data_IF_290735087907
#
_entry.id   IF_290735087907
#
_cell.length_a   1.000
_cell.length_b   1.000
_cell.length_c   1.000
_cell.angle_alpha   90.00
_cell.angle_beta   90.00
_cell.angle_gamma   90.00
#
_symmetry.space_group_name_H-M   'P 1'
#
loop_
_entity.id
_entity.type
_entity.pdbx_description
1 polymer ?
#
# COMPACT_ATOMS: atom_id res chain seq x y z
N UNK A 1 -40.63 -32.24 43.39
CA UNK A 1 -39.33 -30.96 42.98
C UNK A 1 -38.24 -31.37 41.70
N UNK A 2 -38.40 -31.04 40.89
CA UNK A 2 -37.32 -31.45 39.88
C UNK A 2 -37.07 -30.15 38.91
N UNK A 3 -35.63 -29.43 39.41
CA UNK A 3 -35.08 -28.33 39.16
C UNK A 3 -34.87 -28.43 37.80
N UNK A 4 -34.78 -28.43 36.58
CA UNK A 4 -34.43 -28.47 35.37
C UNK A 4 -33.39 -27.19 35.27
N UNK A 5 -32.76 -27.20 35.10
CA UNK A 5 -31.60 -26.13 34.80
C UNK A 5 -31.58 -26.18 32.99
N UNK A 6 -31.41 -24.78 32.80
CA UNK A 6 -31.57 -24.28 31.44
C UNK A 6 -30.12 -24.39 31.18
N UNK A 7 -29.57 -24.75 30.62
CA UNK A 7 -28.44 -24.52 29.58
C UNK A 7 -28.16 -23.63 28.76
N UNK A 8 -28.06 -22.57 28.81
CA UNK A 8 -28.15 -21.23 28.00
C UNK A 8 -26.76 -22.00 27.26
N UNK A 9 -26.49 -22.09 26.19
CA UNK A 9 -25.88 -22.32 25.03
C UNK A 9 -25.58 -20.73 24.51
N UNK A 10 -24.65 -20.49 24.27
CA UNK A 10 -24.17 -19.02 24.58
C UNK A 10 -23.31 -19.73 22.80
N UNK A 11 -23.69 -19.09 21.45
CA UNK A 11 -23.43 -19.21 20.30
C UNK A 11 -22.72 -18.09 19.91
N UNK A 12 -21.59 -18.04 19.81
CA UNK A 12 -20.29 -16.81 20.08
C UNK A 12 -20.26 -17.33 17.94
N UNK A 13 -21.16 -16.35 18.10
CA UNK A 13 -20.64 -15.78 16.18
C UNK A 13 -19.72 -14.82 16.32
N UNK A 14 -18.52 -15.50 15.58
CA UNK A 14 -16.89 -14.63 15.18
C UNK A 14 -18.00 -14.65 13.76
N UNK A 15 -17.56 -13.07 13.50
CA UNK A 15 -18.13 -12.86 12.15
C UNK A 15 -16.47 -12.65 11.30
N UNK A 16 -16.42 -13.75 10.43
CA UNK A 16 -15.29 -13.68 10.04
C UNK A 16 -15.24 -12.11 9.17
N UNK A 17 -13.93 -11.56 9.52
CA UNK A 17 -13.75 -10.10 9.31
C UNK A 17 -13.27 -10.67 7.54
N UNK A 18 -13.92 -9.83 6.92
CA UNK A 18 -13.92 -9.73 5.72
C UNK A 18 -12.13 -9.18 5.24
N UNK A 19 -11.48 -9.83 4.39
CA UNK A 19 -9.96 -9.68 3.84
C UNK A 19 -9.79 -8.80 2.21
N UNK A 20 -9.74 -8.03 2.04
CA UNK A 20 -9.22 -7.37 1.02
C UNK A 20 -7.17 -7.73 0.60
N UNK A 21 -7.43 -7.70 -0.38
CA UNK A 21 -6.47 -8.09 -1.38
C UNK A 21 -6.32 -6.94 -2.80
N UNK A 22 -5.70 -6.23 -2.92
CA UNK A 22 -5.02 -5.67 -4.31
C UNK A 22 -4.03 -6.19 -4.60
N UNK A 23 -4.90 -6.41 -6.36
CA UNK A 23 -3.94 -7.47 -7.10
C UNK A 23 -3.98 -6.20 -8.09
N UNK A 24 -2.36 -6.06 -8.98
CA UNK A 24 -1.70 -5.09 -9.65
C UNK A 24 -1.19 -6.03 -10.41
N UNK A 25 -1.13 -5.92 -11.80
CA UNK A 25 -0.86 -5.93 -13.04
C UNK A 25 0.26 -4.73 -13.40
N UNK A 26 1.18 -5.76 -14.17
CA UNK A 26 2.87 -5.01 -14.96
C UNK A 26 3.21 -5.68 -15.76
N UNK A 27 3.24 -4.94 -16.99
CA UNK A 27 3.79 -5.15 -18.32
C UNK A 27 5.09 -6.73 -18.23
N UNK A 28 6.09 -6.06 -17.56
CA UNK A 28 7.50 -7.03 -17.29
C UNK A 28 7.11 -8.06 -16.68
N UNK A 29 7.13 -9.21 -17.71
CA UNK A 29 7.45 -10.80 -17.28
C UNK A 29 7.53 -11.19 -15.95
N UNK A 30 8.85 -10.26 -15.60
CA UNK A 30 9.64 -10.89 -13.98
C UNK A 30 8.95 -10.24 -13.10
N UNK A 31 8.05 -9.22 -12.97
CA UNK A 31 7.03 -8.36 -11.83
C UNK A 31 5.78 -9.20 -12.27
N UNK A 32 5.36 -9.29 -13.82
CA UNK A 32 3.91 -9.98 -13.99
C UNK A 32 2.93 -9.58 -12.80
N UNK A 33 1.84 -9.87 -12.70
CA UNK A 33 0.97 -10.27 -11.46
C UNK A 33 0.77 -10.62 -9.95
N UNK A 34 0.63 -9.27 -9.65
CA UNK A 34 1.39 -9.27 -7.82
C UNK A 34 -0.11 -9.21 -6.94
N UNK A 35 0.33 -9.81 -5.97
CA UNK A 35 -1.08 -9.55 -4.81
C UNK A 35 -0.45 -8.98 -3.62
N UNK A 36 -1.46 -8.14 -2.79
CA UNK A 36 -0.70 -7.18 -1.54
C UNK A 36 -2.21 -7.18 -1.23
N UNK A 37 -1.74 -7.51 0.30
CA UNK A 37 -3.33 -7.98 1.45
C UNK A 37 -3.27 -6.14 1.64
N UNK A 38 -4.39 -6.06 2.00
CA UNK A 38 -4.79 -4.54 2.82
C UNK A 38 -4.32 -4.31 3.61
N UNK A 39 -4.36 -4.95 4.89
CA UNK A 39 -3.43 -4.62 5.98
C UNK A 39 -1.86 -4.46 6.11
N UNK A 40 -1.22 -5.04 5.32
CA UNK A 40 0.15 -4.89 4.77
C UNK A 40 0.18 -3.44 4.18
N UNK A 41 -0.72 -3.18 3.37
CA UNK A 41 -0.57 -1.71 2.59
C UNK A 41 -0.76 -0.93 3.36
N UNK A 42 -1.99 -0.76 4.62
CA UNK A 42 -2.21 0.42 5.13
C UNK A 42 -1.50 0.36 6.71
N UNK A 43 -0.43 -0.89 6.65
CA UNK A 43 0.56 -0.41 7.43
C UNK A 43 1.55 0.32 6.87
N UNK A 44 2.06 -0.07 5.83
CA UNK A 44 3.05 0.72 5.39
C UNK A 44 3.26 2.33 4.80
N UNK A 45 1.94 2.62 4.69
CA UNK A 45 1.83 3.98 5.06
C UNK A 45 1.67 4.93 6.15
N UNK A 46 1.64 3.65 7.32
CA UNK A 46 1.64 3.83 8.75
C UNK A 46 3.12 4.37 9.13
N UNK A 47 3.86 3.48 8.33
CA UNK A 47 5.64 3.29 8.45
C UNK A 47 6.20 4.49 7.97
N UNK A 48 5.17 5.37 6.55
CA UNK A 48 5.89 6.39 6.14
C UNK A 48 5.84 7.33 7.21
N UNK A 49 7.24 8.01 7.28
CA UNK A 49 7.60 8.79 8.70
C UNK A 49 7.83 10.10 7.33
N UNK A 50 7.56 11.49 7.80
CA UNK A 50 7.54 12.93 7.01
C UNK A 50 6.40 12.98 6.29
N UNK A 51 6.18 14.31 7.06
CA UNK A 51 5.50 15.24 6.02
C UNK A 51 6.18 15.25 4.53
N UNK A 52 5.59 15.27 3.35
CA UNK A 52 6.69 15.77 2.43
C UNK A 52 7.07 16.96 2.64
N UNK A 53 8.36 16.91 2.23
CA UNK A 53 9.41 18.03 2.81
C UNK A 53 9.44 18.82 1.22
N UNK A 54 8.32 19.74 1.29
CA UNK A 54 7.94 20.39 -0.12
C UNK A 54 8.93 21.32 -0.29
N UNK A 55 9.74 20.77 -1.60
CA UNK A 55 11.34 21.73 -1.81
C UNK A 55 12.22 20.84 -1.90
N UNK A 56 13.24 20.20 -2.62
CA UNK A 56 14.39 20.23 -2.66
C UNK A 56 14.44 17.92 -2.09
N UNK A 57 14.21 17.24 -2.68
CA UNK A 57 14.38 16.23 -3.04
C UNK A 57 13.71 14.88 -4.30
N UNK A 58 14.23 15.50 -5.34
CA UNK A 58 13.90 14.16 -6.60
C UNK A 58 13.94 12.55 -6.23
N UNK A 59 14.32 12.41 -5.10
CA UNK A 59 14.72 10.81 -4.91
C UNK A 59 14.04 10.17 -3.11
N UNK A 60 13.03 11.04 -2.13
CA UNK A 60 12.75 10.53 -1.04
C UNK A 60 11.39 10.57 -0.69
N UNK A 61 11.20 8.87 -0.42
CA UNK A 61 9.48 8.57 -0.16
C UNK A 61 9.22 9.01 1.33
N UNK A 62 8.28 9.68 1.74
CA UNK A 62 6.82 9.47 0.72
C UNK A 62 7.13 11.10 -0.22
N UNK A 63 6.28 11.26 -1.52
CA UNK A 63 6.14 12.36 -2.07
C UNK A 63 4.93 12.63 -2.66
N UNK A 64 4.80 13.69 -2.73
CA UNK A 64 3.41 14.24 -3.50
C UNK A 64 3.20 13.21 -4.67
N UNK A 65 1.90 12.44 -5.01
CA UNK A 65 1.22 11.92 -5.86
C UNK A 65 0.00 12.71 -6.67
N UNK A 66 1.28 13.23 -7.55
CA UNK A 66 0.20 14.17 -8.74
C UNK A 66 -0.13 13.42 -10.03
N UNK A 67 -1.76 13.61 -9.51
CA UNK A 67 -2.29 12.56 -10.37
C UNK A 67 -2.94 12.86 -11.24
N UNK A 68 -2.70 11.88 -12.32
CA UNK A 68 -3.35 12.14 -13.79
C UNK A 68 -4.85 12.17 -14.30
N UNK A 69 -5.15 13.71 -15.30
CA UNK A 69 -6.64 13.69 -15.20
C UNK A 69 -7.32 11.37 -15.76
N UNK A 70 -8.29 11.29 -14.97
CA UNK A 70 -9.17 10.24 -14.84
C UNK A 70 -8.74 9.45 -14.29
N UNK A 71 -7.88 9.27 -13.37
CA UNK A 71 -7.67 8.42 -11.97
C UNK A 71 -8.03 8.34 -10.80
N UNK A 72 -9.50 7.35 -11.12
CA UNK A 72 -10.26 7.54 -9.10
C UNK A 72 -10.08 5.83 -8.58
N UNK A 73 -9.45 6.89 -7.29
CA UNK A 73 -9.76 6.05 -6.07
C UNK A 73 -10.84 5.60 -5.12
N UNK A 74 -11.02 4.16 -4.58
CA UNK A 74 -12.44 3.98 -4.48
C UNK A 74 -13.15 4.87 -3.74
N UNK A 75 -12.23 5.76 -2.72
CA UNK A 75 -12.58 6.35 -1.82
C UNK A 75 -12.54 8.06 -1.94
N UNK A 76 -14.26 8.67 -2.48
CA UNK A 76 -14.71 9.69 -2.58
C UNK A 76 -13.69 11.03 -2.15
N UNK A 77 -13.20 10.91 -0.61
CA UNK A 77 -12.39 12.18 -0.61
C UNK A 77 -10.83 11.84 -0.95
N UNK A 78 -10.64 10.91 -1.62
CA UNK A 78 -9.32 11.12 -2.58
C UNK A 78 -9.31 11.26 -4.02
N UNK A 79 -10.49 11.65 -4.04
CA UNK A 79 -10.78 12.41 -5.66
C UNK A 79 -10.98 13.57 -5.50
N UNK A 80 -11.81 13.66 -4.58
CA UNK A 80 -12.19 15.66 -4.34
C UNK A 80 -11.74 16.32 -3.24
N UNK A 81 -10.12 16.31 -3.39
CA UNK A 81 -9.21 17.05 -2.69
C UNK A 81 -9.22 18.73 -2.58
N UNK A 82 -9.57 19.45 -0.99
CA UNK A 82 -9.77 20.43 -1.25
C UNK A 82 -8.39 21.23 -0.76
N UNK A 83 -8.06 22.51 -1.34
CA UNK A 83 -7.15 23.27 -1.19
C UNK A 83 -6.65 23.02 0.38
N UNK A 84 -4.75 23.11 -0.03
CA UNK A 84 -3.86 22.49 0.73
C UNK A 84 -4.24 20.68 1.09
N UNK A 85 -5.48 20.46 0.65
CA UNK A 85 -4.85 18.87 0.68
C UNK A 85 -4.16 18.41 -0.93
N UNK A 86 -3.53 17.20 -0.48
CA UNK A 86 -2.92 16.53 -1.54
C UNK A 86 -2.51 15.12 -0.89
N UNK A 87 -1.82 14.24 -2.11
CA UNK A 87 -2.35 12.56 -1.95
C UNK A 87 -0.54 12.95 -1.84
N UNK A 88 -0.17 11.45 -0.72
CA UNK A 88 1.16 10.93 -1.34
C UNK A 88 1.33 9.59 -1.60
N UNK A 89 2.44 9.10 -1.88
CA UNK A 89 2.46 7.66 -2.69
C UNK A 89 3.81 7.42 -1.89
N UNK A 90 3.87 6.31 -1.57
CA UNK A 90 5.13 5.42 -0.57
C UNK A 90 5.05 4.00 -1.00
N UNK A 91 6.53 3.30 -1.40
CA UNK A 91 6.78 2.45 -1.92
C UNK A 91 6.16 1.38 -1.36
N UNK A 92 5.77 0.27 -1.62
CA UNK A 92 4.65 -1.26 -1.00
C UNK A 92 5.23 -2.47 -1.83
N UNK A 93 6.05 -2.35 -0.86
CA UNK A 93 6.71 -4.03 -0.84
C UNK A 93 5.98 -5.51 -0.22
N UNK A 94 5.86 -6.64 -1.24
CA UNK A 94 5.25 -7.86 -0.90
C UNK A 94 5.63 -8.30 0.03
N UNK A 95 6.68 -8.29 0.79
CA UNK A 95 7.29 -8.80 2.02
C UNK A 95 7.90 -7.78 3.02
N UNK A 96 7.12 -8.64 4.17
CA UNK A 96 7.73 -7.83 5.48
C UNK A 96 9.51 -7.31 5.33
N UNK A 97 10.40 -7.98 5.02
CA UNK A 97 11.47 -7.97 4.76
C UNK A 97 12.48 -6.60 4.32
N UNK A 98 11.59 -6.12 3.76
CA UNK A 98 11.98 -4.39 3.98
C UNK A 98 12.36 -4.30 5.09
N UNK A 99 12.66 -4.39 5.77
CA UNK A 99 13.08 -4.04 7.50
C UNK A 99 13.00 -2.55 7.24
N UNK A 100 12.45 -1.39 8.17
CA UNK A 100 12.99 0.02 7.85
C UNK A 100 14.32 0.06 8.55
N UNK A 101 15.08 1.07 8.33
CA UNK A 101 16.41 1.12 9.30
C UNK A 101 15.67 1.83 10.05
N UNK A 102 15.78 1.43 11.47
CA UNK A 102 15.07 1.95 12.80
C UNK A 102 15.64 3.63 12.46
N UNK A 103 17.11 3.80 12.30
CA UNK A 103 17.82 4.98 12.47
C UNK A 103 17.42 6.09 11.26
N UNK A 104 17.20 5.70 10.05
CA UNK A 104 16.53 6.73 9.05
C UNK A 104 15.18 6.35 8.17
N UNK A 105 14.87 5.09 8.44
CA UNK A 105 12.96 5.01 8.45
C UNK A 105 13.18 4.58 6.96
N UNK A 106 14.21 4.45 6.39
CA UNK A 106 14.46 4.18 5.06
C UNK A 106 14.30 2.46 4.54
N UNK A 107 13.88 2.01 3.55
CA UNK A 107 13.17 0.75 3.54
C UNK A 107 15.30 -0.27 3.55
N UNK A 108 15.15 -1.22 4.43
CA UNK A 108 16.53 -2.08 4.53
C UNK A 108 16.81 -3.07 3.50
N UNK A 109 17.50 -3.68 3.00
CA UNK A 109 18.50 -4.17 2.38
C UNK A 109 18.00 -6.12 2.81
N UNK A 110 17.45 -6.77 1.74
CA UNK A 110 17.61 -8.01 1.81
C UNK A 110 19.12 -8.41 1.42
N UNK A 111 19.41 -9.42 2.26
CA UNK A 111 20.69 -9.93 2.61
C UNK A 111 21.86 -10.61 1.09
N UNK A 112 20.94 -10.18 -0.01
CA UNK A 112 21.36 -11.13 -1.13
C UNK A 112 21.75 -9.57 -2.53
N UNK A 113 22.09 -8.30 -2.02
CA UNK A 113 22.36 -7.14 -2.33
C UNK A 113 23.37 -7.06 -2.28
N UNK A 114 24.66 -7.23 -2.75
CA UNK A 114 25.87 -6.78 -1.93
C UNK A 114 26.11 -5.13 -2.17
N UNK A 115 26.41 -4.64 -1.44
CA UNK A 115 27.53 -3.04 -1.34
C UNK A 115 27.03 -2.30 -2.57
N UNK A 116 26.73 -1.15 -2.47
CA UNK A 116 26.56 -0.42 -3.14
C UNK A 116 25.08 -0.08 -4.07
N UNK A 117 23.99 0.10 -3.31
CA UNK A 117 22.68 0.75 -3.99
C UNK A 117 21.70 0.80 -2.73
N UNK A 118 21.19 2.24 -3.40
CA UNK A 118 19.61 2.50 -2.48
C UNK A 118 18.62 1.28 -2.87
N UNK A 119 18.01 0.69 -1.94
CA UNK A 119 16.95 -0.32 -1.78
C UNK A 119 15.86 -0.06 -3.07
N UNK A 120 16.26 -0.38 -4.67
CA UNK A 120 14.55 -0.03 -5.53
C UNK A 120 13.69 0.12 -5.10
N UNK A 121 12.40 0.99 -5.10
CA UNK A 121 11.08 1.33 -4.15
C UNK A 121 10.53 0.20 -4.92
N UNK A 122 10.55 -0.75 -6.02
CA UNK A 122 9.57 -1.44 -6.57
C UNK A 122 9.19 -0.82 -7.27
N UNK A 123 7.82 -1.37 -8.03
CA UNK A 123 6.92 -0.35 -9.24
C UNK A 123 5.61 -0.08 -8.03
N UNK A 124 5.52 -0.70 -7.13
CA UNK A 124 3.99 -0.79 -6.25
C UNK A 124 3.82 0.77 -5.35
N UNK A 125 2.77 1.65 -5.04
CA UNK A 125 3.03 2.27 -4.17
C UNK A 125 1.69 2.12 -3.55
N UNK A 126 1.54 2.41 -2.05
CA UNK A 126 0.43 2.98 -1.36
C UNK A 126 -0.11 4.25 -1.40
N UNK A 127 -1.23 4.56 -1.69
CA UNK A 127 -1.63 6.49 -1.98
C UNK A 127 -2.41 6.22 -0.55
N UNK A 128 -2.28 7.88 -0.18
CA UNK A 128 -2.77 8.16 0.94
C UNK A 128 -3.03 9.49 1.17
N UNK A 129 -3.97 10.00 1.66
CA UNK A 129 -4.17 11.82 2.42
C UNK A 129 -3.12 12.09 3.07
N UNK A 130 -2.01 13.39 2.78
CA UNK A 130 -0.84 13.58 3.17
C UNK A 130 -1.49 13.89 4.90
N UNK A 131 -2.23 14.76 5.13
CA UNK A 131 -2.52 14.90 6.85
C UNK A 131 -3.24 13.85 7.49
N UNK A 132 -4.30 12.92 7.20
CA UNK A 132 -4.93 12.37 7.91
C UNK A 132 -4.47 10.77 7.99
N UNK A 133 -3.67 10.62 6.86
CA UNK A 133 -2.76 9.22 6.10
C UNK A 133 -4.23 8.52 6.02
N UNK A 134 -5.44 8.93 5.39
CA UNK A 134 -6.54 8.12 4.67
C UNK A 134 -5.99 7.04 4.19
N UNK A 135 -6.21 5.99 3.88
CA UNK A 135 -5.90 5.13 2.80
C UNK A 135 -6.33 5.07 1.74
N UNK A 136 -6.15 5.23 0.43
CA UNK A 136 -7.01 5.72 -0.57
C UNK A 136 -6.97 4.42 -1.66
N UNK A 137 -5.72 3.86 -1.86
CA UNK A 137 -5.90 2.66 -2.65
C UNK A 137 -4.49 2.10 -2.79
N UNK A 138 -3.78 1.14 -3.62
CA UNK A 138 -2.12 0.67 -4.17
C UNK A 138 -2.52 0.69 -5.47
N UNK A 139 -1.49 1.36 -6.20
CA UNK A 139 -1.49 1.44 -7.68
C UNK A 139 0.04 1.01 -7.82
N UNK A 140 0.24 0.60 -9.29
CA UNK A 140 1.40 0.29 -9.31
C UNK A 140 2.25 1.18 -11.40
N UNK A 141 3.23 0.72 -11.29
CA UNK A 141 3.41 1.09 -12.34
C UNK A 141 3.45 0.27 -13.43
N UNK A 142 3.11 0.51 -14.33
CA UNK A 142 2.17 -0.65 -15.42
C UNK A 142 3.62 -1.56 -16.23
N UNK A 143 4.77 -0.71 -16.34
CA UNK A 143 5.81 -1.27 -16.53
C UNK A 143 5.98 -1.03 -17.97
N UNK A 144 7.21 -0.80 -18.67
CA UNK A 144 8.05 -0.42 -20.08
C UNK A 144 9.02 -1.17 -20.06
N UNK A 145 9.45 -1.92 -21.48
CA UNK A 145 10.55 -2.94 -21.62
C UNK A 145 10.97 -3.43 -20.63
N UNK A 146 11.87 -3.64 -20.02
CA UNK A 146 12.59 -4.57 -18.88
C UNK A 146 12.41 -3.81 -17.98
N UNK A 147 11.61 -2.80 -17.52
CA UNK A 147 11.94 -1.77 -16.59
C UNK A 147 10.54 -1.62 -15.45
N UNK A 148 10.31 -2.42 -14.24
CA UNK A 148 9.04 -3.06 -13.83
C UNK A 148 8.50 -1.52 -13.28
N UNK A 149 9.40 -0.38 -12.81
CA UNK A 149 9.18 0.41 -12.36
C UNK A 149 8.99 2.00 -13.03
N UNK A 150 8.95 1.57 -14.26
CA UNK A 150 8.71 2.69 -15.18
C UNK A 150 7.57 3.36 -16.26
N UNK A 151 7.52 3.89 -16.53
CA UNK A 151 5.88 4.33 -17.19
C UNK A 151 4.24 4.81 -16.06
N UNK A 152 3.57 4.67 -16.70
CA UNK A 152 2.36 5.28 -16.12
C UNK A 152 2.24 4.45 -15.08
N UNK A 153 1.06 4.51 -14.25
CA UNK A 153 0.09 4.14 -12.59
C UNK A 153 -1.15 3.57 -13.33
N UNK A 154 -1.07 2.03 -13.32
CA UNK A 154 -2.17 1.92 -12.79
C UNK A 154 -2.82 1.62 -11.61
N UNK A 155 -4.72 1.02 -11.48
CA UNK A 155 -5.05 1.12 -10.11
C UNK A 155 -4.86 -0.30 -9.77
N UNK A 156 -4.47 -1.07 -8.82
CA UNK A 156 -4.78 -2.08 -9.00
C UNK A 156 -5.96 -2.62 -8.27
N UNK A 157 -6.65 -3.83 -8.48
CA UNK A 157 -7.87 -4.01 -8.59
C UNK A 157 -8.16 -4.76 -6.86
N UNK A 158 -9.07 -4.00 -6.23
CA UNK A 158 -9.48 -4.51 -4.94
C UNK A 158 -10.16 -6.12 -5.19
N UNK A 159 -10.30 -6.85 -4.29
CA UNK A 159 -10.25 -8.16 -4.52
C UNK A 159 -11.16 -8.29 -2.95
N UNK A 160 -12.01 -9.08 -2.38
CA UNK A 160 -12.80 -9.85 -1.13
C UNK A 160 -11.19 -11.24 -1.11
N UNK A 161 -10.93 -11.57 -0.62
CA UNK A 161 -10.21 -12.43 -0.23
C UNK A 161 -11.06 -13.29 0.07
N UNK A 162 -11.89 -15.03 -0.93
CA UNK A 162 -12.51 -15.72 -0.38
C UNK A 162 -11.58 -16.95 0.72
N UNK A 163 -11.97 -17.00 2.05
CA UNK A 163 -11.19 -17.62 2.99
C UNK A 163 -11.54 -19.30 2.61
#
# INVERSE_FOLDING_TARGET
MRSTVAVIACLIYVAAATRYEWVCENNVRSFGRRVYDQHHAEASLHAANGVAEFGNSLSSYPHEFKNKPGFRFPRAECNNLKEGQYLLEYPLFRDTIYKQNPTTKRPVKNRAQSEEKKPLPGPARVIYLARTKTFCGVITHVGQENEPSKGGFALCARRTRRG
#
